data_IF_196449530270
#
_entry.id   IF_196449530270
#
_cell.length_a   1.000
_cell.length_b   1.000
_cell.length_c   1.000
_cell.angle_alpha   90.00
_cell.angle_beta   90.00
_cell.angle_gamma   90.00
#
_symmetry.space_group_name_H-M   'P 1'
#
loop_
_entity.id
_entity.type
_entity.pdbx_description
1 polymer ?
#
# COMPACT_ATOMS: atom_id res chain seq x y z
N UNK A 1 -8.29 -11.72 -5.38
CA UNK A 1 -8.60 -12.72 -3.93
C UNK A 1 -9.83 -13.54 -4.68
N UNK A 2 -9.51 -14.42 -4.52
CA UNK A 2 -10.45 -15.85 -4.52
C UNK A 2 -12.04 -15.98 -3.58
N UNK A 3 -12.82 -16.19 -4.50
CA UNK A 3 -14.19 -15.96 -4.04
C UNK A 3 -13.98 -17.32 -2.35
N UNK A 4 -15.40 -17.57 -1.54
CA UNK A 4 -15.22 -18.41 -0.71
C UNK A 4 -15.26 -20.55 -1.72
N UNK A 5 -13.83 -21.35 -1.45
CA UNK A 5 -14.24 -22.17 -1.50
C UNK A 5 -13.03 -22.77 -2.92
N UNK A 6 -12.10 -21.74 -3.44
CA UNK A 6 -11.48 -22.12 -4.28
C UNK A 6 -9.77 -22.13 -4.05
N UNK A 7 -9.06 -22.93 -4.20
CA UNK A 7 -7.81 -23.87 -3.85
C UNK A 7 -6.73 -22.89 -4.73
N UNK A 8 -5.33 -22.26 -3.66
CA UNK A 8 -4.53 -21.81 -4.62
C UNK A 8 -3.78 -22.26 -4.10
N UNK A 9 -2.32 -22.17 -4.84
CA UNK A 9 -0.97 -22.76 -4.77
C UNK A 9 -0.35 -22.41 -2.83
N UNK A 10 -1.34 -21.70 -2.23
CA UNK A 10 -0.74 -21.18 -0.83
C UNK A 10 -2.34 -21.82 -0.02
N UNK A 11 -3.55 -22.57 -0.56
CA UNK A 11 -4.04 -23.43 0.13
C UNK A 11 -5.87 -22.47 0.21
N UNK A 12 -6.15 -22.95 1.00
CA UNK A 12 -8.23 -22.07 0.84
C UNK A 12 -8.05 -21.11 1.85
N UNK A 13 -9.17 -20.08 1.93
CA UNK A 13 -8.97 -19.00 2.93
C UNK A 13 -8.94 -19.23 3.90
N UNK A 14 -9.49 -20.30 4.59
CA UNK A 14 -9.72 -20.83 5.89
C UNK A 14 -8.59 -21.47 6.56
N UNK A 15 -7.59 -21.68 5.56
CA UNK A 15 -5.81 -22.18 5.97
C UNK A 15 -5.24 -21.01 5.89
N UNK A 16 -5.46 -19.78 5.23
CA UNK A 16 -4.94 -18.67 5.25
C UNK A 16 -5.29 -17.99 6.44
N UNK A 17 -6.35 -18.08 7.08
CA UNK A 17 -6.85 -17.21 8.19
C UNK A 17 -6.49 -18.10 9.23
N UNK A 18 -6.32 -19.63 9.38
CA UNK A 18 -5.50 -20.19 10.29
C UNK A 18 -4.18 -19.93 10.86
N UNK A 19 -3.77 -19.48 9.82
CA UNK A 19 -2.20 -19.56 9.75
C UNK A 19 -1.81 -17.91 9.64
N UNK A 20 -2.38 -17.24 9.76
CA UNK A 20 -2.31 -15.78 10.08
C UNK A 20 -2.14 -16.12 11.83
N UNK A 21 -3.62 -16.65 12.11
CA UNK A 21 -3.81 -16.16 13.28
C UNK A 21 -2.92 -17.07 14.45
N UNK A 22 -2.09 -17.34 13.94
CA UNK A 22 -0.95 -18.56 14.46
C UNK A 22 0.73 -17.55 14.48
N UNK A 23 0.59 -16.81 13.28
CA UNK A 23 2.04 -15.64 13.33
C UNK A 23 1.14 -14.78 14.46
N UNK A 24 0.06 -14.12 14.45
CA UNK A 24 -0.18 -13.35 15.34
C UNK A 24 0.06 -13.96 16.73
N UNK A 25 -0.37 -15.10 17.14
CA UNK A 25 -0.18 -16.08 18.31
C UNK A 25 1.22 -16.35 18.85
N UNK A 26 2.32 -16.28 17.62
CA UNK A 26 3.46 -16.58 17.99
C UNK A 26 4.40 -15.22 18.53
N UNK A 27 3.77 -13.79 17.71
CA UNK A 27 4.28 -13.07 18.32
C UNK A 27 3.44 -11.75 19.41
N UNK A 28 2.43 -12.33 20.06
CA UNK A 28 1.26 -11.59 20.85
C UNK A 28 2.22 -11.20 22.13
N UNK A 29 3.12 -11.68 22.87
CA UNK A 29 3.79 -11.06 23.56
C UNK A 29 5.36 -10.14 22.86
N UNK A 30 4.88 -9.63 21.71
CA UNK A 30 6.32 -9.02 21.23
C UNK A 30 5.63 -8.23 20.94
N UNK A 31 5.87 -6.42 21.96
CA UNK A 31 5.55 -5.10 21.19
C UNK A 31 6.14 -4.55 19.94
N UNK A 32 7.11 -4.76 19.77
CA UNK A 32 7.48 -4.23 18.44
C UNK A 32 6.95 -4.37 16.99
N UNK A 33 6.86 -5.84 16.68
CA UNK A 33 6.01 -5.98 15.43
C UNK A 33 4.32 -5.43 15.52
N UNK A 34 3.96 -4.62 14.31
CA UNK A 34 2.58 -4.58 14.24
C UNK A 34 2.16 -5.48 12.98
N UNK A 35 1.09 -6.43 13.13
CA UNK A 35 0.75 -7.10 12.01
C UNK A 35 0.05 -6.31 11.34
N UNK A 36 0.40 -6.50 9.45
CA UNK A 36 0.09 -5.60 8.67
C UNK A 36 -0.61 -6.49 7.47
N UNK A 37 -2.28 -6.28 7.89
CA UNK A 37 -3.14 -7.22 6.47
C UNK A 37 -2.88 -6.26 5.34
N UNK A 38 -2.30 -6.84 4.20
CA UNK A 38 -2.23 -6.09 3.01
C UNK A 38 -3.07 -7.26 2.04
N UNK A 39 -4.09 -7.49 1.58
CA UNK A 39 -4.54 -8.05 0.56
C UNK A 39 -4.06 -7.14 -0.68
N UNK A 40 -3.76 -7.89 -1.95
CA UNK A 40 -4.21 -7.06 -4.10
C UNK A 40 -5.53 -6.74 -3.51
N UNK A 41 -5.65 -5.94 -4.63
CA UNK A 41 -7.10 -5.25 -4.80
C UNK A 41 -7.66 -6.47 -5.49
N UNK A 42 -8.89 -6.51 -5.02
CA UNK A 42 -10.25 -6.81 -4.98
C UNK A 42 -11.62 -6.13 -4.80
N UNK A 43 -12.78 -6.60 -4.86
CA UNK A 43 -14.02 -6.53 -4.13
C UNK A 43 -13.95 -6.73 -2.69
N UNK A 44 -14.52 -6.20 -1.93
CA UNK A 44 -14.65 -6.17 -0.50
C UNK A 44 -15.17 -7.81 -0.47
N UNK A 45 -16.19 -8.17 -0.81
CA UNK A 45 -16.79 -9.64 -1.18
C UNK A 45 -16.09 -10.74 -1.34
N UNK A 46 -14.73 -10.48 -2.19
CA UNK A 46 -13.67 -11.01 -2.44
C UNK A 46 -12.61 -11.32 -1.61
N UNK A 47 -12.14 -10.26 -0.55
CA UNK A 47 -11.19 -10.08 -0.05
C UNK A 47 -11.68 -10.51 1.38
N UNK A 48 -12.99 -10.42 1.87
CA UNK A 48 -13.78 -10.63 3.26
C UNK A 48 -13.68 -12.15 3.79
N UNK A 49 -13.19 -13.15 2.64
CA UNK A 49 -13.05 -14.45 3.15
C UNK A 49 -11.39 -14.75 3.88
N UNK A 50 -10.83 -14.02 3.37
CA UNK A 50 -9.25 -13.81 3.49
C UNK A 50 -9.32 -13.22 5.09
N UNK A 51 -10.11 -12.27 5.70
CA UNK A 51 -10.11 -11.42 6.88
C UNK A 51 -9.95 -12.35 8.10
N UNK A 52 -8.58 -12.07 8.96
CA UNK A 52 -8.24 -12.56 9.90
C UNK A 52 -9.18 -12.85 11.07
N UNK A 53 -9.94 -11.22 11.37
CA UNK A 53 -10.45 -10.95 12.68
C UNK A 53 -9.96 -9.76 12.60
N UNK A 54 -10.48 -8.88 13.28
CA UNK A 54 -10.20 -7.70 13.77
C UNK A 54 -9.17 -7.81 14.84
N UNK A 55 -9.43 -8.44 16.10
CA UNK A 55 -7.90 -8.71 16.84
C UNK A 55 -6.80 -9.36 16.46
N UNK A 56 -6.33 -9.58 15.17
CA UNK A 56 -5.43 -10.33 14.74
C UNK A 56 -4.56 -8.88 13.75
N UNK A 57 -4.84 -8.29 13.53
CA UNK A 57 -4.58 -7.10 12.26
C UNK A 57 -4.62 -5.55 13.63
N UNK A 58 -3.35 -5.51 13.28
CA UNK A 58 -3.13 -3.66 13.81
C UNK A 58 -3.36 -2.81 12.72
N UNK A 59 -3.02 -3.27 11.44
CA UNK A 59 -3.13 -2.17 10.24
C UNK A 59 -3.55 -2.88 9.44
N UNK A 60 -4.64 -2.79 8.20
CA UNK A 60 -4.90 -3.13 7.03
C UNK A 60 -4.43 -2.07 6.09
N UNK A 61 -4.26 -2.99 4.92
CA UNK A 61 -3.80 -2.39 3.61
C UNK A 61 -4.02 -3.11 2.25
N UNK A 62 -3.96 -2.06 0.93
CA UNK A 62 -4.36 -2.89 0.02
C UNK A 62 -3.40 -2.71 -0.98
N UNK A 63 -2.84 -3.50 -1.70
CA UNK A 63 -1.41 -3.65 -2.64
C UNK A 63 -2.31 -3.32 -4.34
N UNK A 64 -2.10 -2.04 -4.82
CA UNK A 64 -3.32 -1.82 -6.26
C UNK A 64 -1.53 -0.84 -7.15
N UNK A 65 -2.27 -1.13 -8.26
CA UNK A 65 -1.75 -0.50 -9.62
C UNK A 65 -2.16 -0.11 -10.63
N UNK A 66 -3.07 1.22 -10.45
CA UNK A 66 -4.18 1.55 -10.75
C UNK A 66 -3.62 1.90 -11.99
N UNK A 67 -4.55 1.81 -13.67
CA UNK A 67 -4.38 2.85 -14.47
C UNK A 67 -4.62 4.05 -14.63
N UNK A 68 -3.64 5.01 -15.23
CA UNK A 68 -3.60 6.46 -15.13
C UNK A 68 -4.66 6.75 -15.07
N UNK A 69 -4.95 8.45 -14.51
CA UNK A 69 -6.18 9.55 -14.21
C UNK A 69 -7.27 8.25 -13.30
N UNK A 70 -7.02 7.40 -12.40
CA UNK A 70 -7.57 6.72 -11.65
C UNK A 70 -7.97 7.39 -10.27
N UNK A 71 -9.12 7.86 -9.66
CA UNK A 71 -9.06 8.53 -8.36
C UNK A 71 -8.44 7.66 -7.25
N UNK A 72 -8.05 8.11 -6.24
CA UNK A 72 -8.15 7.21 -5.19
C UNK A 72 -8.93 7.02 -4.67
N UNK A 73 -10.26 7.57 -4.26
CA UNK A 73 -11.42 7.17 -3.55
C UNK A 73 -12.39 5.56 -4.50
N UNK A 74 -12.26 5.76 -5.89
CA UNK A 74 -12.27 4.78 -6.89
C UNK A 74 -11.61 3.29 -6.34
N UNK A 75 -10.45 3.79 -6.30
CA UNK A 75 -9.38 2.64 -5.61
C UNK A 75 -9.99 2.15 -4.60
N UNK A 76 -9.72 2.69 -3.63
CA UNK A 76 -9.50 2.65 -2.29
C UNK A 76 -10.72 2.53 -1.24
N UNK A 77 -11.85 3.61 -1.53
CA UNK A 77 -12.99 3.77 -0.78
C UNK A 77 -13.78 2.52 0.14
N UNK A 78 -14.27 1.47 -1.19
CA UNK A 78 -14.93 0.43 -0.99
C UNK A 78 -13.82 -0.35 0.15
N UNK A 79 -12.89 -0.53 0.38
CA UNK A 79 -11.99 -0.84 0.82
C UNK A 79 -11.78 -0.88 1.90
N UNK A 80 -11.26 1.05 2.24
CA UNK A 80 -11.13 1.35 3.71
C UNK A 80 -12.17 1.63 4.48
N UNK A 81 -13.66 1.55 3.76
CA UNK A 81 -14.80 1.91 4.18
C UNK A 81 -15.47 0.37 4.67
N UNK A 82 -15.12 -0.68 4.08
CA UNK A 82 -15.25 -2.64 4.33
C UNK A 82 -14.05 -3.01 5.74
N UNK A 83 -12.85 -2.04 5.69
CA UNK A 83 -12.25 -3.25 6.33
C UNK A 83 -11.76 -1.92 7.58
N UNK A 84 -10.52 -0.73 6.88
CA UNK A 84 -10.34 0.49 7.67
C UNK A 84 -11.22 0.93 8.91
N UNK A 85 -12.05 1.52 8.42
CA UNK A 85 -12.96 2.70 9.14
C UNK A 85 -14.02 1.71 9.90
N UNK A 86 -14.99 0.23 9.40
CA UNK A 86 -15.70 -0.91 9.94
C UNK A 86 -14.81 -1.30 11.44
N UNK A 87 -13.36 -1.66 11.44
CA UNK A 87 -12.89 -2.36 12.11
C UNK A 87 -12.06 -0.77 13.17
N UNK A 88 -12.28 0.71 12.48
CA UNK A 88 -11.28 1.19 13.58
C UNK A 88 -10.17 0.98 13.11
N UNK A 89 -9.57 0.86 12.09
CA UNK A 89 -7.90 0.46 11.91
C UNK A 89 -7.46 1.58 11.07
N UNK A 90 -5.85 1.47 11.29
CA UNK A 90 -5.22 2.63 10.02
C UNK A 90 -5.23 1.71 8.72
N UNK A 91 -5.19 2.62 7.68
CA UNK A 91 -5.24 2.50 6.51
C UNK A 91 -3.72 3.00 5.54
N UNK A 92 -3.13 1.65 5.32
CA UNK A 92 -1.80 1.50 4.58
C UNK A 92 -1.75 1.80 3.50
N UNK A 93 -1.03 1.60 2.35
CA UNK A 93 -0.97 0.98 0.58
C UNK A 93 0.10 0.36 1.25
N UNK A 94 0.14 -0.73 1.04
CA UNK A 94 1.01 -1.95 1.06
C UNK A 94 2.01 -1.87 0.29
N UNK A 95 1.90 -1.78 -1.12
CA UNK A 95 2.23 -1.37 -2.31
C UNK A 95 1.52 -0.79 -3.53
N UNK A 96 2.15 0.17 -4.22
CA UNK A 96 1.63 0.84 -5.41
C UNK A 96 2.75 1.20 -6.91
N UNK A 97 2.07 1.12 -7.96
CA UNK A 97 2.50 2.37 -8.84
C UNK A 97 1.42 2.58 -10.02
N UNK A 98 2.09 3.06 -11.38
CA UNK A 98 0.91 2.57 -12.07
C UNK A 98 1.21 1.72 -12.87
N UNK A 99 -0.38 1.09 -13.32
CA UNK A 99 -0.66 0.22 -14.52
C UNK A 99 0.78 -0.18 -15.34
N UNK A 100 1.15 -1.55 -15.21
CA UNK A 100 2.34 -1.65 -16.11
C UNK A 100 3.98 -0.95 -16.15
N UNK A 101 3.56 -0.25 -15.48
CA UNK A 101 4.66 0.84 -14.86
C UNK A 101 4.76 2.24 -15.62
N UNK A 102 3.11 2.60 -16.22
CA UNK A 102 3.13 3.50 -16.95
C UNK A 102 4.07 4.54 -17.29
N UNK A 103 3.37 6.01 -18.09
CA UNK A 103 4.80 6.94 -18.39
C UNK A 103 4.68 7.65 -17.15
N UNK A 104 5.94 8.24 -17.05
CA UNK A 104 6.37 9.23 -16.21
C UNK A 104 5.53 10.34 -15.58
N UNK A 105 4.37 10.71 -16.56
CA UNK A 105 3.40 11.86 -16.23
C UNK A 105 2.28 10.93 -15.30
N UNK A 106 1.42 9.39 -15.86
CA UNK A 106 1.09 8.60 -15.09
C UNK A 106 1.25 8.70 -13.77
N UNK A 107 2.60 8.78 -13.69
CA UNK A 107 3.07 7.87 -12.35
C UNK A 107 3.24 9.66 -10.87
N UNK A 108 3.54 10.41 -11.74
CA UNK A 108 3.76 12.08 -10.89
C UNK A 108 2.52 12.16 -11.00
N UNK A 109 1.08 12.02 -12.16
CA UNK A 109 -0.57 12.17 -11.24
C UNK A 109 -1.28 11.35 -10.18
N UNK A 110 -0.17 10.02 -10.60
CA UNK A 110 -0.56 9.22 -9.32
C UNK A 110 -0.33 9.14 -7.91
N UNK A 111 0.91 9.85 -8.06
CA UNK A 111 1.74 10.08 -6.70
C UNK A 111 1.46 11.49 -6.17
N UNK A 112 0.77 12.74 -6.70
CA UNK A 112 0.27 13.70 -6.27
C UNK A 112 -1.24 12.86 -6.08
N UNK A 113 -2.09 12.70 -6.33
CA UNK A 113 -3.11 12.27 -5.93
C UNK A 113 -3.41 12.04 -4.38
N UNK A 114 -2.21 10.69 -4.75
CA UNK A 114 -1.79 9.80 -3.27
C UNK A 114 -1.82 10.91 -2.12
N UNK A 115 -1.16 11.92 -2.15
CA UNK A 115 -0.26 13.17 -1.54
C UNK A 115 -1.50 13.87 -1.13
N UNK A 116 -2.50 14.07 -1.72
CA UNK A 116 -3.24 15.13 -1.65
C UNK A 116 -4.70 14.43 -1.05
N UNK A 117 -4.99 13.39 -0.73
CA UNK A 117 -6.39 12.77 -0.45
C UNK A 117 -6.99 13.49 0.78
N UNK A 118 -8.40 13.76 0.42
CA UNK A 118 -9.08 14.24 1.48
C UNK A 118 -9.10 13.25 2.74
N UNK A 119 -8.59 13.74 3.68
CA UNK A 119 -8.36 13.38 4.73
C UNK A 119 -9.39 13.15 6.10
N UNK A 120 -10.14 14.27 5.84
CA UNK A 120 -11.56 14.20 6.19
C UNK A 120 -12.81 13.27 6.03
N UNK A 121 -12.53 12.40 4.58
CA UNK A 121 -13.03 11.81 4.08
C UNK A 121 -12.82 10.00 4.33
N UNK A 122 -11.39 10.46 4.29
CA UNK A 122 -10.33 9.11 4.73
C UNK A 122 -9.57 9.10 5.88
N UNK A 123 -10.01 9.85 7.06
CA UNK A 123 -9.07 10.04 8.23
C UNK A 123 -8.41 8.36 8.52
N UNK A 124 -8.49 7.70 8.08
CA UNK A 124 -8.03 6.16 8.55
C UNK A 124 -6.53 6.30 7.75
N UNK A 125 -6.58 6.90 6.47
CA UNK A 125 -5.22 6.72 5.70
C UNK A 125 -4.23 7.21 6.22
N UNK A 126 -2.69 6.74 6.79
CA UNK A 126 -1.74 7.15 6.94
C UNK A 126 -0.31 6.64 6.80
N UNK A 127 0.05 6.37 5.59
CA UNK A 127 1.15 5.49 4.26
C UNK A 127 0.56 4.91 3.25
N UNK A 128 1.81 5.50 2.75
CA UNK A 128 2.05 4.99 0.88
C UNK A 128 3.54 4.59 1.05
N UNK A 129 3.64 2.87 0.45
CA UNK A 129 5.02 2.48 -0.37
C UNK A 129 4.70 2.13 -1.42
N UNK A 130 5.85 3.10 -2.34
CA UNK A 130 5.91 2.95 -3.61
C UNK A 130 6.69 1.88 -4.34
N UNK A 131 6.17 1.02 -5.12
CA UNK A 131 7.33 0.20 -5.97
C UNK A 131 8.46 0.56 -6.61
N UNK A 132 9.61 1.00 -6.05
CA UNK A 132 10.40 1.87 -7.09
C UNK A 132 11.75 1.13 -7.86
N UNK A 133 11.04 0.45 -8.67
CA UNK A 133 11.59 -0.88 -9.23
C UNK A 133 11.27 -0.67 -10.62
N UNK A 134 12.41 -1.04 -11.29
CA UNK A 134 12.43 -1.73 -12.98
C UNK A 134 12.38 -3.14 -13.08
N UNK A 135 11.08 -3.45 -13.56
CA UNK A 135 10.47 -4.73 -13.38
C UNK A 135 10.39 -5.50 -14.66
N UNK A 136 10.98 -6.89 -14.62
CA UNK A 136 10.90 -7.44 -16.15
C UNK A 136 9.29 -7.63 -16.12
N UNK A 137 8.60 -7.96 -17.35
CA UNK A 137 7.61 -8.51 -17.40
C UNK A 137 7.95 -9.86 -17.55
N UNK A 138 6.34 -10.31 -16.66
CA UNK A 138 6.10 -11.73 -16.17
C UNK A 138 6.10 -12.87 -17.70
N UNK A 139 5.92 -12.30 -18.86
CA UNK A 139 5.93 -12.70 -20.34
C UNK A 139 7.31 -13.18 -20.54
N UNK A 140 8.53 -12.20 -20.27
CA UNK A 140 9.83 -12.07 -21.35
C UNK A 140 9.53 -11.06 -21.90
N UNK A 141 8.44 -10.55 -21.94
CA UNK A 141 8.58 -9.14 -23.33
C UNK A 141 9.08 -7.62 -22.04
N UNK A 142 8.80 -6.86 -22.67
CA UNK A 142 9.08 -5.09 -21.71
C UNK A 142 9.27 -5.08 -20.53
N UNK A 143 9.83 -4.33 -20.15
CA UNK A 143 10.28 -3.97 -18.73
C UNK A 143 9.22 -2.60 -18.58
N UNK A 144 8.17 -3.30 -17.25
CA UNK A 144 7.87 -2.48 -16.42
C UNK A 144 8.35 -1.46 -15.35
N UNK A 145 8.50 0.12 -15.83
CA UNK A 145 9.31 1.21 -15.26
C UNK A 145 8.69 2.17 -14.22
N UNK A 146 8.60 1.05 -13.02
CA UNK A 146 8.01 1.69 -11.94
C UNK A 146 8.83 3.02 -10.93
N UNK A 147 9.85 3.23 -11.59
CA UNK A 147 10.93 3.95 -10.79
C UNK A 147 10.32 5.40 -11.08
N UNK A 148 10.66 6.17 -9.92
CA UNK A 148 10.01 7.99 -9.76
C UNK A 148 11.09 8.79 -9.76
N UNK A 149 12.08 8.29 -9.30
CA UNK A 149 13.88 8.53 -8.53
C UNK A 149 14.60 8.32 -8.71
N UNK A 150 14.24 6.71 -9.01
CA UNK A 150 16.19 5.98 -9.78
C UNK A 150 16.25 6.31 -11.10
N UNK A 151 17.60 6.79 -11.86
CA UNK A 151 17.49 7.16 -13.26
C UNK A 151 16.65 7.93 -13.48
N UNK A 152 16.01 8.89 -12.76
CA UNK A 152 15.28 9.92 -13.31
C UNK A 152 16.17 11.05 -13.28
N UNK A 153 15.44 11.65 -14.18
CA UNK A 153 16.59 13.75 -14.51
C UNK A 153 16.02 14.03 -13.51
N UNK A 154 16.69 15.28 -12.90
CA UNK A 154 17.04 16.09 -11.79
C UNK A 154 15.51 16.80 -11.52
N UNK A 155 14.50 17.55 -12.96
CA UNK A 155 13.39 17.75 -12.82
C UNK A 155 12.30 16.94 -12.15
N UNK A 156 11.94 15.48 -12.66
CA UNK A 156 11.18 15.13 -12.33
C UNK A 156 11.70 14.51 -10.84
N UNK A 157 12.75 14.27 -10.04
CA UNK A 157 13.03 13.53 -8.78
C UNK A 157 12.40 14.64 -7.91
N UNK A 158 12.00 16.26 -8.36
CA UNK A 158 12.09 17.18 -7.19
C UNK A 158 10.62 17.83 -7.36
N UNK A 159 9.95 17.18 -8.45
CA UNK A 159 8.75 16.97 -8.93
C UNK A 159 7.77 16.08 -7.41
N UNK A 160 8.37 14.92 -7.57
CA UNK A 160 8.00 14.10 -6.53
C UNK A 160 8.29 14.30 -5.35
N UNK A 161 9.74 14.48 -4.64
CA UNK A 161 9.90 15.30 -3.50
C UNK A 161 8.90 16.49 -3.22
N UNK A 162 8.54 17.17 -4.02
CA UNK A 162 7.53 18.18 -3.61
C UNK A 162 6.30 17.41 -3.47
N UNK A 163 5.83 16.52 -4.41
CA UNK A 163 4.57 15.82 -4.07
C UNK A 163 4.76 14.76 -2.59
N UNK A 164 5.59 14.25 -2.40
CA UNK A 164 6.28 13.97 -1.12
C UNK A 164 5.50 14.91 0.18
N UNK A 165 6.42 15.99 0.05
CA UNK A 165 6.66 17.39 1.04
C UNK A 165 5.26 17.38 1.35
N UNK A 166 4.35 17.45 0.28
CA UNK A 166 2.83 18.24 0.39
C UNK A 166 1.79 16.92 1.71
N UNK A 167 2.11 16.17 1.24
CA UNK A 167 1.75 14.95 2.43
C UNK A 167 2.02 15.13 3.61
N UNK A 168 3.46 15.27 3.96
CA UNK A 168 4.21 15.28 4.87
C UNK A 168 3.62 16.69 5.77
N UNK A 169 3.49 17.70 4.99
CA UNK A 169 2.55 18.96 6.11
C UNK A 169 0.77 18.62 6.28
N UNK A 170 0.62 18.24 5.22
CA UNK A 170 -1.05 17.97 5.52
C UNK A 170 -1.31 17.42 6.57
N UNK A 171 -0.47 16.39 6.61
CA UNK A 171 -0.80 14.94 8.14
C UNK A 171 -0.48 16.08 9.65
N UNK A 172 0.38 17.31 9.22
CA UNK A 172 1.36 17.99 10.36
C UNK A 172 0.07 18.89 10.81
N UNK A 173 -0.81 18.98 9.77
CA UNK A 173 -1.63 20.51 10.53
C UNK A 173 -2.97 19.47 11.03
N UNK A 174 -3.23 18.21 10.53
CA UNK A 174 -4.03 17.36 11.24
C UNK A 174 -3.49 16.57 12.57
N UNK A 175 -2.21 16.63 12.47
CA UNK A 175 -1.77 15.72 13.63
C UNK A 175 -1.95 16.59 15.31
N UNK A 176 -2.70 17.44 15.09
CA UNK A 176 -3.29 17.65 17.01
C UNK A 176 -3.78 17.12 17.20
N UNK A 177 -4.40 15.63 16.10
CA UNK A 177 -5.17 14.24 16.88
C UNK A 177 -4.58 13.33 16.65
N UNK A 178 -3.95 12.60 16.02
CA UNK A 178 -3.75 11.43 15.76
C UNK A 178 -2.12 11.54 15.19
N UNK A 179 -0.64 10.86 16.15
CA UNK A 179 0.40 10.46 15.26
C UNK A 179 0.58 9.94 13.99
N UNK A 180 1.28 10.18 13.18
CA UNK A 180 2.03 8.82 12.01
C UNK A 180 1.02 8.95 10.83
N UNK A 181 2.10 9.76 9.87
CA UNK A 181 1.71 9.46 8.61
C UNK A 181 3.13 9.85 7.97
N UNK A 182 3.73 8.79 7.24
CA UNK A 182 4.85 8.43 6.30
C UNK A 182 4.83 7.78 5.06
N UNK A 183 5.60 7.98 4.07
CA UNK A 183 5.60 8.21 2.70
C UNK A 183 7.05 6.74 2.82
N UNK A 184 6.94 5.70 2.39
CA UNK A 184 8.19 4.83 2.33
C UNK A 184 8.23 4.18 0.98
N UNK A 185 10.02 4.29 0.16
CA UNK A 185 10.28 3.78 -1.21
C UNK A 185 10.83 2.92 -1.27
N UNK A 186 9.82 1.47 -1.46
CA UNK A 186 10.68 0.16 -1.22
C UNK A 186 11.57 -0.01 -2.60
N UNK A 187 12.96 0.05 -2.11
CA UNK A 187 13.82 0.30 -3.70
C UNK A 187 14.49 -1.53 -3.72
N UNK A 188 14.57 -2.11 -4.42
CA UNK A 188 15.25 -3.62 -4.37
C UNK A 188 16.47 -3.43 -4.56
N UNK A 189 17.59 -3.11 -3.97
CA UNK A 189 18.92 -3.81 -4.37
C UNK A 189 19.39 -5.29 -3.51
N UNK A 190 19.13 -6.28 -4.26
CA UNK A 190 19.91 -7.01 -3.71
C UNK A 190 21.64 -7.23 -4.16
N UNK A 191 22.09 -6.44 -3.10
CA UNK A 191 23.36 -6.42 -3.31
C UNK A 191 24.48 -4.98 -3.07
N UNK A 192 24.47 -4.05 -1.67
CA UNK A 192 25.65 -3.74 -0.92
C UNK A 192 25.06 -2.62 -0.61
N UNK A 193 25.19 -2.38 0.68
CA UNK A 193 25.82 -1.59 1.13
C UNK A 193 25.01 0.05 1.82
N UNK A 194 24.76 0.01 3.23
CA UNK A 194 24.89 1.42 4.20
C UNK A 194 23.92 2.32 3.66
N UNK A 195 23.14 2.63 4.80
CA UNK A 195 22.14 3.62 4.80
C UNK A 195 22.42 4.14 6.57
N UNK A 196 23.23 5.13 6.72
CA UNK A 196 23.52 5.86 7.45
C UNK A 196 22.66 6.70 8.23
N UNK A 197 21.65 6.98 9.44
CA UNK A 197 20.83 7.69 9.63
C UNK A 197 21.21 9.26 9.49
#
# INVERSE_FOLDING_TARGET
>A
MPGKGQVYAGGTTDEFVTAWQKVHAAVANNSKPLIFWCPNYDTVENIQPCWPGAEYVDIVGMDDYPPAETAFASVYGAFCDGFAARYNKHFCIGETGSFNGGTLEAKEAWVSQLSDVDLNRFPCYKSITWFEYLKASDDGGSEYDYRIIQGQLPAPVEQTLSNFRQLARLTRCVARASRFASVFILSGKLGQRDISC
#
